data_IF_214282398397
#
_entry.id   IF_214282398397
#
_cell.length_a   1.000
_cell.length_b   1.000
_cell.length_c   1.000
_cell.angle_alpha   90.00
_cell.angle_beta   90.00
_cell.angle_gamma   90.00
#
_symmetry.space_group_name_H-M   'P 1'
#
loop_
_entity.id
_entity.type
_entity.pdbx_description
1 polymer ?
#
# COMPACT_ATOMS: atom_id res chain seq x y z
N UNK A 1 50.54 -19.79 -13.10
CA UNK A 1 50.45 -18.51 -12.42
C UNK A 1 49.32 -18.23 -12.32
N UNK A 2 48.66 -18.30 -11.44
CA UNK A 2 46.88 -17.79 -10.81
C UNK A 2 46.18 -16.10 -11.15
N UNK A 3 45.68 -16.60 -12.43
CA UNK A 3 45.17 -14.70 -12.74
C UNK A 3 44.46 -14.71 -11.43
N UNK A 4 45.59 -13.22 -10.80
CA UNK A 4 44.80 -12.09 -9.54
C UNK A 4 44.18 -11.20 -10.83
N UNK A 5 43.01 -11.82 -11.25
CA UNK A 5 41.62 -11.27 -11.75
C UNK A 5 40.76 -11.01 -10.40
N UNK A 6 41.07 -9.60 -10.83
CA UNK A 6 39.95 -8.52 -9.48
C UNK A 6 38.58 -9.69 -9.17
N UNK A 7 37.94 -9.87 -7.90
CA UNK A 7 36.72 -10.36 -8.03
C UNK A 7 35.24 -9.62 -8.16
N UNK A 8 35.08 -9.74 -9.22
CA UNK A 8 33.36 -8.76 -9.78
C UNK A 8 32.24 -9.12 -9.01
N UNK A 9 32.20 -8.91 -8.14
CA UNK A 9 30.40 -8.60 -7.11
C UNK A 9 29.39 -8.71 -8.36
N UNK A 10 29.99 -7.58 -9.55
CA UNK A 10 28.50 -7.24 -10.31
C UNK A 10 27.88 -8.40 -11.40
N UNK A 11 29.07 -9.34 -11.93
CA UNK A 11 29.32 -9.92 -12.78
C UNK A 11 28.56 -11.21 -11.79
N UNK A 12 29.15 -11.57 -10.39
CA UNK A 12 28.22 -12.24 -9.71
C UNK A 12 26.67 -11.79 -9.12
N UNK A 13 26.22 -10.68 -9.31
CA UNK A 13 25.55 -11.10 -8.67
C UNK A 13 23.89 -12.03 -9.68
N UNK A 14 24.05 -11.41 -10.79
CA UNK A 14 23.12 -12.25 -11.90
C UNK A 14 23.66 -14.00 -11.96
N UNK A 15 24.75 -13.97 -11.32
CA UNK A 15 24.55 -15.86 -11.07
C UNK A 15 24.47 -16.27 -9.92
N UNK A 16 24.38 -15.34 -9.19
CA UNK A 16 24.35 -15.68 -7.61
C UNK A 16 22.11 -16.07 -7.65
N UNK A 17 21.45 -15.22 -8.66
CA UNK A 17 20.28 -15.32 -8.62
C UNK A 17 19.52 -16.56 -9.68
N UNK A 18 20.47 -16.92 -10.87
CA UNK A 18 20.05 -17.67 -11.66
C UNK A 18 21.07 -19.07 -11.26
N UNK A 19 22.29 -19.06 -10.88
CA UNK A 19 22.99 -20.67 -10.38
C UNK A 19 23.74 -20.43 -9.08
N UNK A 20 23.39 -20.14 -7.83
CA UNK A 20 23.81 -20.38 -6.62
C UNK A 20 24.94 -21.14 -6.38
N UNK A 21 24.78 -22.54 -7.00
CA UNK A 21 25.67 -23.40 -6.26
C UNK A 21 27.21 -23.08 -7.52
N UNK A 22 27.09 -22.66 -9.08
CA UNK A 22 28.24 -21.59 -9.54
C UNK A 22 28.91 -20.78 -8.74
N UNK A 23 27.68 -19.63 -8.57
CA UNK A 23 28.44 -18.47 -7.72
C UNK A 23 28.72 -19.33 -6.39
N UNK A 24 28.48 -20.03 -5.82
CA UNK A 24 29.14 -20.55 -4.30
C UNK A 24 30.35 -21.13 -4.90
N UNK A 25 30.83 -21.94 -5.78
CA UNK A 25 32.28 -22.40 -6.44
C UNK A 25 32.92 -21.00 -6.95
N UNK A 26 32.34 -20.13 -7.09
CA UNK A 26 33.54 -19.27 -7.99
C UNK A 26 33.82 -18.58 -6.65
N UNK A 27 32.71 -17.98 -5.83
CA UNK A 27 32.89 -17.13 -4.39
C UNK A 27 34.23 -18.02 -3.45
N UNK A 28 34.15 -19.47 -3.29
CA UNK A 28 34.78 -20.26 -2.15
C UNK A 28 36.40 -20.38 -3.30
N UNK A 29 36.69 -20.57 -4.53
CA UNK A 29 37.86 -20.68 -4.88
C UNK A 29 38.39 -18.45 -5.23
N UNK A 30 37.82 -17.98 -5.12
CA UNK A 30 38.27 -16.62 -4.99
C UNK A 30 38.48 -16.34 -3.64
N UNK A 31 37.90 -16.76 -2.40
CA UNK A 31 37.78 -16.68 -1.00
C UNK A 31 39.15 -17.73 -0.30
N UNK A 32 39.36 -18.63 -1.00
CA UNK A 32 40.46 -19.27 -0.76
C UNK A 32 41.94 -18.92 -1.29
N UNK A 33 42.00 -17.92 -2.05
CA UNK A 33 42.97 -17.21 -3.24
C UNK A 33 43.83 -15.80 -2.43
N UNK A 34 42.68 -15.88 -1.00
CA UNK A 34 43.14 -14.59 -0.18
C UNK A 34 41.71 -13.47 -0.64
N UNK A 35 40.81 -13.40 -1.34
CA UNK A 35 39.95 -12.34 -1.71
C UNK A 35 39.50 -11.90 -0.74
N UNK A 36 39.38 -10.83 0.31
CA UNK A 36 38.77 -10.30 1.42
C UNK A 36 37.58 -10.22 0.92
N UNK A 37 36.57 -9.69 -0.30
CA UNK A 37 34.98 -9.64 -0.18
C UNK A 37 34.73 -10.99 -0.81
N UNK A 38 35.41 -11.88 -1.55
CA UNK A 38 34.85 -13.02 -1.44
C UNK A 38 34.85 -13.97 -0.43
N UNK A 39 35.88 -13.54 0.69
CA UNK A 39 35.64 -14.16 1.84
C UNK A 39 34.57 -13.79 2.90
N UNK A 40 34.44 -12.58 2.51
CA UNK A 40 33.17 -11.56 3.03
C UNK A 40 31.68 -12.39 2.78
N UNK A 41 30.98 -12.41 1.00
CA UNK A 41 30.61 -12.97 0.48
C UNK A 41 30.29 -14.42 0.62
N UNK A 42 31.63 -15.45 0.77
CA UNK A 42 31.08 -16.69 1.44
C UNK A 42 30.27 -17.19 2.24
N UNK A 43 31.47 -16.05 3.70
CA UNK A 43 30.57 -16.63 4.72
C UNK A 43 29.02 -16.34 4.77
N UNK A 44 28.59 -14.99 4.24
CA UNK A 44 27.39 -15.02 4.18
C UNK A 44 26.54 -16.29 3.21
N UNK A 45 26.94 -17.10 2.27
CA UNK A 45 26.46 -17.88 1.40
C UNK A 45 26.01 -19.32 2.53
N UNK A 46 27.32 -19.25 3.14
CA UNK A 46 26.90 -20.18 4.25
C UNK A 46 25.76 -19.56 5.32
N UNK A 47 25.99 -18.94 5.93
CA UNK A 47 24.92 -18.23 7.07
C UNK A 47 23.00 -18.29 6.05
N UNK A 48 23.28 -18.38 4.65
CA UNK A 48 22.07 -17.92 4.52
C UNK A 48 21.46 -19.32 3.26
N UNK A 49 22.34 -20.06 3.20
CA UNK A 49 22.20 -21.22 2.64
C UNK A 49 21.81 -21.56 1.03
N UNK A 50 22.41 -20.02 0.86
CA UNK A 50 22.74 -19.87 -0.68
C UNK A 50 24.05 -20.62 -1.23
N UNK A 51 23.43 -21.40 -2.49
CA UNK A 51 24.33 -22.52 -3.22
C UNK A 51 25.11 -23.57 -1.98
N UNK A 52 24.71 -23.28 -1.23
CA UNK A 52 25.09 -24.87 -0.19
C UNK A 52 24.09 -24.57 0.33
N UNK A 53 24.37 -26.22 1.57
CA UNK A 53 23.43 -26.13 3.08
C UNK A 53 24.20 -25.12 3.87
N UNK A 54 22.96 -24.62 4.98
CA UNK A 54 23.53 -23.89 5.64
C UNK A 54 24.38 -24.05 6.80
N UNK A 55 25.41 -23.68 6.75
CA UNK A 55 26.32 -24.09 7.96
C UNK A 55 27.12 -22.54 8.88
N UNK A 56 26.70 -22.12 10.00
CA UNK A 56 27.41 -21.43 10.83
C UNK A 56 28.04 -21.41 11.45
N UNK A 57 28.95 -22.33 11.64
CA UNK A 57 30.28 -23.10 12.20
C UNK A 57 30.91 -22.29 10.53
N UNK A 58 31.20 -23.30 9.44
CA UNK A 58 31.31 -21.94 8.69
C UNK A 58 31.53 -21.02 8.41
N UNK A 59 30.79 -20.55 8.21
CA UNK A 59 30.29 -18.96 8.18
C UNK A 59 31.29 -17.90 9.45
N UNK A 60 30.86 -18.50 10.18
CA UNK A 60 31.99 -17.77 11.67
C UNK A 60 33.30 -17.89 11.19
N UNK A 61 34.04 -19.29 10.56
CA UNK A 61 35.25 -19.19 10.60
C UNK A 61 35.32 -18.34 9.13
N UNK A 62 35.19 -17.93 7.82
CA UNK A 62 34.90 -17.21 7.07
C UNK A 62 35.02 -15.63 7.57
N UNK A 63 34.40 -15.57 8.46
CA UNK A 63 34.09 -13.77 8.63
C UNK A 63 35.08 -13.63 10.00
N UNK A 64 35.70 -14.31 10.32
CA UNK A 64 36.80 -14.44 11.10
C UNK A 64 38.11 -14.50 9.87
N UNK A 65 38.00 -14.76 8.98
CA UNK A 65 39.18 -15.05 8.42
C UNK A 65 38.88 -13.28 7.66
N UNK A 66 38.06 -12.99 6.92
CA UNK A 66 37.68 -12.07 6.30
C UNK A 66 38.13 -10.32 7.12
N UNK A 67 37.70 -10.73 8.77
CA UNK A 67 37.98 -9.54 9.97
C UNK A 67 39.51 -9.16 10.24
N UNK A 68 40.19 -10.77 10.56
CA UNK A 68 41.53 -10.44 10.78
C UNK A 68 41.92 -9.79 8.98
N UNK A 69 41.60 -9.68 7.64
CA UNK A 69 42.31 -9.56 6.71
C UNK A 69 41.52 -7.71 6.40
N UNK A 70 40.38 -7.39 7.50
CA UNK A 70 40.15 -6.18 7.76
C UNK A 70 39.13 -5.24 7.14
N UNK A 71 38.41 -6.28 6.56
CA UNK A 71 37.12 -6.26 6.26
C UNK A 71 35.98 -5.45 7.14
N UNK A 72 35.80 -4.24 6.95
CA UNK A 72 34.76 -3.79 8.19
C UNK A 72 33.13 -4.92 8.65
N UNK A 73 32.70 -4.79 7.67
CA UNK A 73 31.73 -5.46 7.75
C UNK A 73 31.80 -6.82 8.21
N UNK A 74 32.71 -7.55 7.87
CA UNK A 74 33.02 -8.75 8.55
C UNK A 74 33.19 -8.76 10.14
N UNK A 75 33.83 -8.02 10.66
CA UNK A 75 34.20 -7.44 12.13
C UNK A 75 32.96 -7.20 12.41
N UNK A 76 32.20 -6.76 11.85
CA UNK A 76 30.40 -6.88 13.09
C UNK A 76 29.61 -7.65 12.51
N UNK A 77 29.89 -8.65 11.43
CA UNK A 77 28.88 -9.93 11.48
C UNK A 77 29.35 -10.93 12.18
N UNK A 78 30.76 -10.48 12.61
CA UNK A 78 31.24 -11.85 13.68
C UNK A 78 31.02 -11.38 14.77
N UNK A 79 31.08 -9.90 14.98
CA UNK A 79 30.33 -9.61 16.69
C UNK A 79 29.00 -9.89 16.74
N UNK A 80 27.81 -9.90 16.19
CA UNK A 80 26.80 -10.69 15.85
C UNK A 80 26.48 -12.10 15.57
N UNK A 81 27.50 -12.92 15.07
CA UNK A 81 27.57 -14.33 15.34
C UNK A 81 28.00 -14.60 16.98
N UNK A 82 28.67 -13.83 17.22
CA UNK A 82 29.01 -14.19 18.88
C UNK A 82 27.66 -13.58 20.06
N UNK A 83 27.36 -12.39 19.57
CA UNK A 83 26.36 -11.97 20.17
C UNK A 83 24.79 -12.56 20.69
N UNK A 84 24.77 -13.09 19.14
CA UNK A 84 23.63 -14.25 19.37
C UNK A 84 24.08 -15.82 19.26
N UNK A 85 25.37 -16.37 19.24
CA UNK A 85 25.38 -17.87 19.02
C UNK A 85 25.22 -18.51 17.94
N UNK A 86 25.77 -17.50 17.31
CA UNK A 86 25.75 -18.36 15.24
C UNK A 86 27.20 -18.91 15.09
N UNK A 87 26.39 -19.92 15.04
CA UNK A 87 27.76 -21.14 14.77
C UNK A 87 29.09 -21.21 16.08
N UNK A 88 28.60 -20.78 17.35
CA UNK A 88 29.35 -20.55 18.41
C UNK A 88 28.67 -20.36 19.81
N UNK A 89 28.89 -20.44 20.64
CA UNK A 89 28.50 -20.13 22.09
C UNK A 89 28.22 -19.09 22.43
N UNK A 90 27.25 -17.97 22.70
CA UNK A 90 26.59 -16.78 22.90
C UNK A 90 28.01 -16.44 23.56
N UNK A 91 28.54 -14.99 23.53
CA UNK A 91 29.33 -14.08 24.27
C UNK A 91 29.42 -12.75 23.68
N UNK A 92 28.42 -11.97 24.31
CA UNK A 92 28.19 -10.40 24.32
C UNK A 92 29.59 -9.55 24.62
N UNK A 93 30.30 -10.30 25.46
CA UNK A 93 31.69 -9.45 25.90
C UNK A 93 32.61 -9.30 24.62
N UNK A 94 32.91 -10.64 23.72
CA UNK A 94 33.60 -10.77 22.48
C UNK A 94 32.86 -10.29 21.47
N UNK A 95 31.96 -10.12 21.18
CA UNK A 95 31.31 -9.53 20.53
C UNK A 95 31.59 -7.89 20.63
N UNK A 96 31.40 -7.35 21.51
CA UNK A 96 32.36 -5.85 22.01
C UNK A 96 33.13 -5.63 21.15
N UNK A 97 33.69 -7.07 21.29
CA UNK A 97 35.41 -6.27 20.81
C UNK A 97 35.23 -6.02 19.09
N UNK A 98 34.66 -6.82 18.79
CA UNK A 98 34.51 -6.98 17.54
C UNK A 98 33.90 -6.04 16.81
N UNK A 99 32.64 -5.40 17.68
CA UNK A 99 31.89 -4.19 17.23
C UNK A 99 32.68 -2.93 17.68
N UNK A 100 33.50 -2.77 18.28
CA UNK A 100 34.40 -2.10 18.16
C UNK A 100 35.72 -1.94 17.51
N UNK A 101 35.86 -2.91 16.84
CA UNK A 101 37.07 -2.99 15.82
C UNK A 101 36.14 -2.38 14.69
N UNK A 102 34.92 -3.00 14.25
CA UNK A 102 34.66 -2.12 13.12
C UNK A 102 33.58 -0.96 13.08
N UNK A 103 33.11 -0.47 14.81
CA UNK A 103 33.57 0.72 14.70
C UNK A 103 34.82 1.88 14.98
N UNK A 104 35.92 1.45 14.92
CA UNK A 104 37.28 2.50 15.04
C UNK A 104 37.13 2.58 13.83
N UNK A 105 37.12 1.38 12.23
CA UNK A 105 37.20 1.63 10.66
C UNK A 105 36.64 2.62 10.10
N UNK A 106 34.44 3.13 11.21
CA UNK A 106 34.03 4.04 10.73
C UNK A 106 32.88 3.34 10.37
N UNK A 107 32.51 2.03 10.34
CA UNK A 107 31.80 1.36 9.93
C UNK A 107 30.20 1.98 11.30
N UNK A 108 29.14 2.41 10.19
CA UNK A 108 28.11 2.82 10.91
C UNK A 108 27.11 1.24 11.91
N UNK A 109 27.32 0.37 10.70
CA UNK A 109 26.38 -0.62 11.15
C UNK A 109 27.51 -1.41 12.86
N UNK A 110 28.43 -0.92 12.96
CA UNK A 110 29.65 -1.34 13.83
C UNK A 110 29.63 -0.68 14.85
N UNK A 111 28.93 1.30 15.13
CA UNK A 111 28.76 1.84 15.96
C UNK A 111 27.52 2.05 16.58
N UNK A 112 26.62 1.45 15.75
CA UNK A 112 24.69 1.05 16.17
C UNK A 112 25.01 0.21 17.35
N UNK A 113 25.90 -1.22 16.77
CA UNK A 113 25.87 -2.63 17.23
C UNK A 113 26.52 -2.18 18.75
N UNK A 114 27.54 -1.82 18.80
CA UNK A 114 28.23 -1.35 20.29
C UNK A 114 27.44 -0.30 20.94
N UNK A 115 26.90 0.61 20.51
CA UNK A 115 25.82 1.25 21.27
C UNK A 115 24.41 0.97 22.14
N UNK A 116 24.41 -0.13 20.79
CA UNK A 116 23.08 -1.29 21.75
C UNK A 116 23.68 -1.99 22.79
N UNK A 117 25.30 -2.81 22.63
CA UNK A 117 25.42 -3.19 23.85
C UNK A 117 25.90 -2.46 25.12
N UNK A 118 26.48 -1.02 24.92
CA UNK A 118 26.56 0.01 26.22
C UNK A 118 25.33 0.34 26.50
N UNK A 119 24.11 0.46 26.07
CA UNK A 119 22.85 1.44 25.83
C UNK A 119 22.06 -0.12 27.09
N UNK A 120 22.51 -1.46 26.80
CA UNK A 120 21.92 -2.12 27.80
C UNK A 120 22.97 -2.96 28.53
N UNK A 121 24.14 -3.04 28.54
CA UNK A 121 24.79 -3.32 30.04
C UNK A 121 25.08 -4.88 29.14
N UNK A 122 24.78 -5.33 27.78
CA UNK A 122 25.15 -6.97 27.94
C UNK A 122 26.56 -6.59 27.14
N UNK A 123 27.68 -7.53 27.89
CA UNK A 123 28.60 -7.92 27.58
C UNK A 123 30.01 -6.89 28.04
N UNK A 124 29.46 -5.94 28.22
CA UNK A 124 30.28 -4.28 28.72
C UNK A 124 29.22 -3.55 29.92
N UNK A 125 30.00 -2.44 30.78
CA UNK A 125 29.53 -1.84 31.62
C UNK A 125 28.43 -1.14 30.51
N UNK A 126 27.25 -1.05 31.44
CA UNK A 126 26.01 0.36 30.91
C UNK A 126 26.44 1.61 30.47
N UNK A 127 26.77 2.64 30.26
CA UNK A 127 26.95 3.71 29.43
C UNK A 127 26.31 4.60 28.68
N UNK A 128 24.92 5.02 28.86
CA UNK A 128 24.14 5.15 28.27
C UNK A 128 24.45 6.90 27.44
N UNK A 129 25.51 7.25 27.90
CA UNK A 129 25.83 8.73 27.56
C UNK A 129 26.74 8.50 26.14
N UNK A 130 27.61 7.21 26.49
CA UNK A 130 29.00 7.03 25.31
C UNK A 130 27.66 6.03 24.40
N UNK A 131 27.09 5.52 24.68
CA UNK A 131 26.02 4.96 23.37
C UNK A 131 25.18 5.89 22.65
N UNK A 132 24.91 6.71 23.18
CA UNK A 132 24.10 8.30 22.80
C UNK A 132 25.15 8.75 21.91
N UNK A 133 26.44 9.21 22.24
CA UNK A 133 27.06 9.46 21.37
C UNK A 133 27.42 8.63 20.11
N UNK A 134 27.79 7.64 20.32
CA UNK A 134 27.41 6.27 19.35
C UNK A 134 26.57 6.13 18.31
N UNK A 135 25.35 6.18 18.48
CA UNK A 135 23.96 6.07 18.14
C UNK A 135 24.02 7.78 17.37
N UNK A 136 24.18 9.00 17.43
CA UNK A 136 24.53 10.34 16.90
C UNK A 136 25.50 10.16 15.84
N UNK A 137 26.75 9.89 15.68
CA UNK A 137 27.63 9.40 14.89
C UNK A 137 27.26 8.74 13.65
N UNK A 138 26.88 7.45 13.92
CA UNK A 138 25.72 6.40 12.97
C UNK A 138 24.56 7.35 12.34
N UNK A 139 23.29 8.06 12.78
CA UNK A 139 22.89 9.02 12.61
C UNK A 139 23.49 9.73 11.71
N UNK A 140 24.56 10.44 12.14
CA UNK A 140 24.88 11.49 11.14
C UNK A 140 25.68 10.99 9.51
N UNK A 141 26.04 9.70 9.61
CA UNK A 141 26.59 8.78 8.90
C UNK A 141 25.42 8.05 7.77
N UNK A 142 24.26 8.16 8.27
CA UNK A 142 23.13 7.82 7.10
C UNK A 142 22.56 6.58 7.59
N UNK A 143 22.78 5.93 8.52
CA UNK A 143 22.45 5.01 9.54
C UNK A 143 20.73 4.92 10.06
N UNK A 144 19.84 4.32 9.20
CA UNK A 144 18.53 4.43 9.80
C UNK A 144 17.80 4.44 10.90
N UNK A 145 18.18 3.25 11.40
CA UNK A 145 17.92 2.78 12.74
C UNK A 145 18.46 3.97 14.41
N UNK A 146 20.25 4.27 13.65
CA UNK A 146 20.29 5.14 14.95
C UNK A 146 19.39 6.59 14.60
N UNK A 147 19.06 6.81 13.44
CA UNK A 147 18.48 8.41 13.19
C UNK A 147 17.11 8.28 14.40
N UNK A 148 16.48 7.05 13.65
CA UNK A 148 14.84 7.00 14.81
C UNK A 148 15.28 6.81 16.50
N UNK A 149 16.57 6.24 16.85
CA UNK A 149 16.70 6.14 18.29
C UNK A 149 17.45 7.54 18.45
N UNK A 150 17.99 8.20 17.89
CA UNK A 150 18.27 9.88 18.08
C UNK A 150 17.03 10.22 18.37
N UNK A 151 16.45 10.45 18.00
CA UNK A 151 14.89 10.86 17.43
C UNK A 151 14.58 11.03 18.71
N UNK A 152 14.04 9.51 19.27
CA UNK A 152 13.64 9.02 19.94
C UNK A 152 13.74 9.91 21.75
N UNK A 153 15.42 9.92 21.56
CA UNK A 153 16.51 10.40 22.94
C UNK A 153 16.28 12.26 22.97
N UNK A 154 15.77 12.33 21.40
CA UNK A 154 15.78 14.16 21.48
C UNK A 154 14.35 14.30 22.07
N UNK A 155 12.97 13.36 21.88
CA UNK A 155 12.11 13.64 21.73
C UNK A 155 11.38 13.62 23.65
N UNK A 156 11.93 12.75 23.97
CA UNK A 156 12.27 12.04 25.53
C UNK A 156 12.92 12.79 26.76
N UNK A 157 14.09 13.68 26.20
CA UNK A 157 15.43 14.38 27.20
C UNK A 157 15.86 13.06 27.43
N UNK A 158 16.32 11.82 27.11
CA UNK A 158 16.94 10.44 27.65
C UNK A 158 18.55 11.13 27.44
N UNK A 159 19.14 11.30 28.07
CA UNK A 159 20.63 11.52 28.47
C UNK A 159 21.09 12.57 27.69
N UNK A 160 20.23 13.41 27.53
CA UNK A 160 20.45 14.73 26.05
C UNK A 160 19.22 15.45 26.83
N UNK A 161 19.19 16.89 26.03
CA UNK A 161 18.41 17.96 26.37
C UNK A 161 17.06 17.64 25.78
N UNK A 162 16.05 18.03 26.19
CA UNK A 162 14.41 17.70 25.15
C UNK A 162 14.67 18.63 24.28
N UNK A 163 14.72 17.92 22.86
CA UNK A 163 14.67 18.54 21.81
C UNK A 163 13.45 18.19 20.89
N UNK A 164 12.05 18.55 20.73
CA UNK A 164 11.30 17.53 19.65
C UNK A 164 11.70 18.19 18.46
N UNK A 165 11.51 19.15 18.19
CA UNK A 165 11.87 20.17 16.82
C UNK A 165 13.08 19.36 15.92
N UNK A 166 14.11 18.63 16.63
CA UNK A 166 15.25 18.22 15.87
C UNK A 166 14.67 17.06 16.23
N UNK A 167 14.31 16.14 16.92
CA UNK A 167 13.28 14.90 16.71
C UNK A 167 12.85 14.84 15.62
N UNK A 168 11.70 15.75 15.26
CA UNK A 168 11.05 15.42 14.22
C UNK A 168 11.85 15.55 12.76
N UNK A 169 12.83 16.02 12.50
CA UNK A 169 13.86 15.99 11.72
C UNK A 169 14.85 14.89 11.48
N UNK A 170 14.95 14.22 12.65
CA UNK A 170 15.27 12.74 12.92
C UNK A 170 14.34 11.71 12.36
N UNK A 171 13.58 11.44 12.81
CA UNK A 171 12.42 10.81 12.48
C UNK A 171 11.71 10.80 11.21
N UNK A 172 11.81 11.76 10.48
CA UNK A 172 11.63 12.19 8.67
C UNK A 172 12.93 11.19 8.05
N UNK A 173 13.68 11.87 8.87
CA UNK A 173 15.22 11.07 7.86
C UNK A 173 15.26 9.43 8.16
N UNK A 174 14.93 9.28 9.50
CA UNK A 174 14.96 7.38 9.35
C UNK A 174 13.87 6.94 8.59
N UNK A 175 12.89 7.60 8.51
CA UNK A 175 11.68 7.11 7.57
C UNK A 175 11.98 7.23 5.85
N UNK A 176 12.90 8.22 5.74
CA UNK A 176 13.08 8.16 4.48
C UNK A 176 14.16 7.44 4.22
N UNK A 177 15.06 7.07 4.89
CA UNK A 177 16.26 6.20 5.02
C UNK A 177 15.51 4.53 5.02
N UNK A 178 14.41 4.47 5.49
CA UNK A 178 13.93 2.93 5.27
C UNK A 178 13.77 2.27 7.02
N UNK A 179 13.50 2.99 7.62
CA UNK A 179 13.71 2.13 9.03
C UNK A 179 11.96 2.84 8.97
N UNK A 180 11.48 1.03 9.43
CA UNK A 180 10.13 0.84 9.60
C UNK A 180 9.72 1.29 11.22
N UNK A 181 10.06 1.77 11.81
CA UNK A 181 9.73 1.98 13.05
C UNK A 181 10.19 3.61 13.07
N UNK A 182 11.26 4.14 12.26
CA UNK A 182 11.49 5.21 12.18
C UNK A 182 10.22 5.96 11.33
N UNK A 183 9.64 5.22 10.42
CA UNK A 183 8.44 5.13 9.77
C UNK A 183 7.39 5.71 10.72
N UNK A 184 6.99 4.43 10.88
CA UNK A 184 5.50 4.35 12.46
C UNK A 184 5.79 5.31 13.03
N UNK A 185 6.77 5.51 13.78
CA UNK A 185 7.10 7.46 14.68
C UNK A 185 6.92 8.48 13.92
N UNK A 186 7.23 8.81 12.53
CA UNK A 186 7.27 10.15 11.50
C UNK A 186 5.28 9.91 11.36
N UNK A 187 4.68 8.48 10.86
CA UNK A 187 3.49 8.67 11.13
C UNK A 187 3.03 9.07 12.21
N UNK A 188 3.29 8.61 12.84
CA UNK A 188 2.26 9.42 14.50
C UNK A 188 2.45 10.71 14.67
N UNK A 189 3.68 10.92 14.17
CA UNK A 189 3.71 12.60 14.71
C UNK A 189 2.85 13.29 13.30
N UNK A 190 2.69 13.17 12.32
CA UNK A 190 2.16 13.28 10.87
C UNK A 190 0.13 13.15 11.46
N UNK A 191 -0.08 12.25 11.67
CA UNK A 191 -1.14 12.32 12.74
C UNK A 191 -1.47 13.14 13.76
N UNK A 192 -0.60 13.47 14.39
CA UNK A 192 -1.24 14.62 15.45
C UNK A 192 -1.08 15.87 15.06
N UNK A 193 -0.25 15.84 13.57
CA UNK A 193 -0.38 17.61 12.79
C UNK A 193 -1.38 17.05 11.73
N UNK A 194 -2.89 16.49 11.69
CA UNK A 194 -3.38 16.33 11.01
C UNK A 194 -3.18 15.84 9.33
N UNK A 195 -1.90 15.26 9.36
CA UNK A 195 -1.18 15.28 7.83
C UNK A 195 -1.41 13.68 7.54
N UNK A 196 -2.86 13.31 7.48
CA UNK A 196 -3.43 12.12 7.81
C UNK A 196 -2.83 11.39 6.55
N UNK A 197 -3.02 11.97 4.89
CA UNK A 197 -2.09 11.24 3.60
C UNK A 197 -0.96 11.00 3.77
N UNK A 198 0.35 11.56 4.43
CA UNK A 198 1.77 11.29 4.57
C UNK A 198 1.85 10.12 5.81
N UNK A 199 0.94 10.54 6.64
CA UNK A 199 1.09 9.51 7.69
C UNK A 199 0.77 8.08 7.55
N UNK A 200 0.05 7.94 6.44
CA UNK A 200 -0.70 6.96 6.45
C UNK A 200 0.00 6.54 5.21
N UNK A 201 0.67 7.00 4.44
CA UNK A 201 1.88 6.46 3.27
C UNK A 201 3.00 5.99 4.25
N UNK A 202 3.27 6.51 4.95
CA UNK A 202 4.83 6.01 6.05
C UNK A 202 4.27 5.06 7.14
N UNK A 203 2.87 5.06 7.22
CA UNK A 203 2.56 3.76 7.97
C UNK A 203 2.55 2.59 7.25
N UNK A 204 1.84 2.61 5.84
CA UNK A 204 2.19 1.63 4.61
C UNK A 204 3.38 0.69 4.62
N UNK A 205 4.54 1.53 4.40
CA UNK A 205 5.55 1.36 4.37
C UNK A 205 6.22 0.64 5.45
N UNK A 206 6.54 1.29 7.05
CA UNK A 206 6.35 0.51 7.95
C UNK A 206 5.64 -0.56 8.15
N UNK A 207 4.59 -1.12 7.42
CA UNK A 207 4.32 -2.00 7.98
C UNK A 207 4.32 -3.62 6.64
N UNK A 208 4.92 -2.64 5.48
CA UNK A 208 5.42 -3.63 4.42
C UNK A 208 7.03 -4.41 4.86
N UNK A 209 7.20 -3.65 5.38
CA UNK A 209 8.72 -3.79 6.00
C UNK A 209 9.22 -4.27 7.64
N UNK A 210 8.02 -4.40 8.14
CA UNK A 210 8.28 -4.44 9.60
C UNK A 210 8.27 -6.04 9.81
N UNK A 211 9.49 -5.52 11.10
CA UNK A 211 9.66 -7.65 11.88
C UNK A 211 8.62 -8.01 11.99
N UNK A 212 8.08 -9.12 12.09
CA UNK A 212 7.10 -9.93 12.76
C UNK A 212 6.82 -9.63 14.00
N UNK A 213 7.77 -9.29 15.10
CA UNK A 213 7.47 -8.57 16.25
C UNK A 213 6.95 -7.21 16.69
N UNK A 214 7.25 -6.44 15.48
CA UNK A 214 6.88 -4.61 15.30
C UNK A 214 5.18 -5.42 14.72
N UNK A 215 4.68 -6.08 14.06
CA UNK A 215 3.91 -6.18 13.47
C UNK A 215 2.88 -6.83 14.31
N UNK A 216 3.04 -7.40 14.85
CA UNK A 216 2.29 -8.30 16.15
C UNK A 216 1.84 -7.32 16.97
N UNK A 217 2.65 -6.03 17.43
CA UNK A 217 2.69 -5.01 18.50
C UNK A 217 1.29 -4.14 17.67
N UNK A 218 1.92 -3.52 16.43
CA UNK A 218 1.28 -2.37 16.55
C UNK A 218 -0.52 -3.00 15.41
N UNK A 219 -0.27 -3.81 15.07
CA UNK A 219 -1.84 -4.37 13.52
C UNK A 219 -2.61 -4.03 14.88
N UNK A 220 -2.43 -5.12 16.00
CA UNK A 220 -3.65 -4.55 16.85
C UNK A 220 -4.14 -2.64 17.16
N UNK A 221 -3.54 -2.37 17.58
CA UNK A 221 -3.31 -0.75 18.13
C UNK A 221 -4.26 -0.34 16.66
N UNK A 222 -3.76 -0.59 15.40
CA UNK A 222 -4.67 0.15 14.51
C UNK A 222 -6.05 -0.04 13.91
N UNK A 223 -6.42 -1.86 14.29
CA UNK A 223 -7.25 -2.28 14.37
C UNK A 223 -8.61 -2.05 15.59
N UNK A 224 -7.91 -1.09 16.53
CA UNK A 224 -8.88 -0.72 17.39
C UNK A 224 -8.93 0.72 17.73
N UNK A 225 -8.13 1.03 17.20
CA UNK A 225 -7.93 2.72 16.55
C UNK A 225 -9.67 3.15 16.18
N UNK A 226 -10.20 3.97 16.99
CA UNK A 226 -11.51 5.20 16.60
C UNK A 226 -11.39 5.83 14.80
N UNK A 227 -10.91 5.91 14.44
CA UNK A 227 -10.58 6.42 13.39
C UNK A 227 -11.31 5.20 12.51
N UNK A 228 -12.47 6.05 11.89
CA UNK A 228 -13.25 5.21 11.11
C UNK A 228 -12.54 4.12 9.98
N UNK A 229 -12.74 2.52 10.08
CA UNK A 229 -12.77 1.81 9.17
C UNK A 229 -13.25 2.37 7.68
N UNK A 230 -13.83 3.58 7.76
CA UNK A 230 -14.50 3.58 6.63
C UNK A 230 -13.28 5.39 5.87
N UNK A 231 -12.21 5.18 4.94
CA UNK A 231 -11.42 5.63 4.28
C UNK A 231 -11.65 5.31 3.09
N UNK A 232 -13.51 4.90 3.16
CA UNK A 232 -13.83 3.70 1.72
C UNK A 232 -14.74 4.93 1.02
N UNK A 233 -14.07 5.32 -0.16
CA UNK A 233 -15.10 5.86 -1.30
C UNK A 233 -15.80 5.17 -2.03
N UNK A 234 -15.45 3.39 -1.45
CA UNK A 234 -16.85 2.55 -1.71
C UNK A 234 -17.92 2.71 -1.59
N UNK A 235 -19.05 3.15 -2.38
CA UNK A 235 -20.23 2.95 -1.55
C UNK A 235 -21.53 2.37 -2.64
N UNK A 236 -22.05 1.57 -0.84
CA UNK A 236 -23.11 0.38 -1.54
C UNK A 236 -24.33 1.59 -1.92
N UNK A 237 -25.47 1.90 -2.81
CA UNK A 237 -26.58 2.62 -2.47
C UNK A 237 -27.78 1.74 -3.01
N UNK A 238 -28.35 1.28 -1.96
CA UNK A 238 -29.64 0.24 -2.32
C UNK A 238 -30.75 0.76 -3.26
N UNK A 239 -31.22 -0.38 -3.51
CA UNK A 239 -32.89 0.30 -3.77
C UNK A 239 -33.04 1.70 -5.09
N UNK A 240 -31.57 1.83 -5.95
CA UNK A 240 -31.75 2.89 -7.15
C UNK A 240 -33.03 2.20 -8.11
N UNK A 241 -33.01 1.14 -8.09
CA UNK A 241 -34.26 0.81 -9.06
C UNK A 241 -35.28 -0.15 -8.06
N UNK A 242 -36.26 0.15 -8.56
CA UNK A 242 -37.34 -1.11 -8.34
C UNK A 242 -37.26 -2.66 -8.40
N UNK A 243 -37.83 -3.37 -8.03
CA UNK A 243 -38.05 -4.84 -8.45
C UNK A 243 -38.55 -4.61 -9.99
N UNK A 244 -39.90 -4.05 -9.58
CA UNK A 244 -40.39 -3.83 -11.40
C UNK A 244 -39.55 -3.35 -12.13
N UNK A 245 -39.17 -1.95 -11.76
CA UNK A 245 -37.93 -1.47 -13.07
C UNK A 245 -36.86 -2.88 -13.67
N UNK A 246 -36.33 -3.32 -12.28
CA UNK A 246 -35.00 -4.07 -12.88
C UNK A 246 -35.84 -5.40 -13.95
N UNK A 247 -36.92 -5.74 -13.57
CA UNK A 247 -37.55 -6.70 -14.60
C UNK A 247 -38.05 -6.54 -15.76
N UNK A 248 -38.56 -5.14 -15.66
CA UNK A 248 -38.62 -4.58 -17.26
C UNK A 248 -37.51 -4.36 -18.16
N UNK A 249 -36.04 -3.72 -17.15
CA UNK A 249 -34.83 -3.75 -17.79
C UNK A 249 -34.45 -4.93 -18.37
N UNK A 250 -34.38 -6.10 -17.58
CA UNK A 250 -34.17 -7.29 -17.80
C UNK A 250 -34.99 -8.32 -19.05
N UNK A 251 -36.09 -7.54 -18.97
CA UNK A 251 -37.26 -8.14 -20.15
C UNK A 251 -36.56 -8.14 -21.22
N UNK A 252 -36.24 -6.71 -21.35
CA UNK A 252 -36.02 -5.90 -22.65
C UNK A 252 -34.56 -6.17 -23.29
N UNK A 253 -33.59 -6.41 -21.96
CA UNK A 253 -32.56 -6.64 -22.48
C UNK A 253 -32.12 -8.06 -22.66
N UNK A 254 -32.51 -8.98 -22.28
CA UNK A 254 -32.43 -10.17 -23.07
C UNK A 254 -32.80 -11.05 -24.11
N UNK A 255 -33.97 -9.68 -24.38
CA UNK A 255 -34.63 -9.78 -26.24
C UNK A 255 -33.32 -8.73 -27.43
N UNK A 256 -32.46 -8.43 -26.40
CA UNK A 256 -31.73 -7.43 -27.23
C UNK A 256 -30.83 -7.99 -27.75
N UNK A 257 -30.00 -7.86 -28.82
CA UNK A 257 -29.01 -8.02 -29.57
C UNK A 257 -27.53 -7.37 -28.92
N UNK A 258 -26.87 -8.38 -28.92
CA UNK A 258 -25.53 -8.27 -27.98
C UNK A 258 -24.38 -8.88 -28.61
N UNK A 259 -23.48 -7.36 -28.72
CA UNK A 259 -22.06 -7.39 -29.62
C UNK A 259 -21.15 -7.73 -28.68
N UNK A 260 -19.80 -8.21 -29.17
CA UNK A 260 -18.54 -8.66 -28.36
C UNK A 260 -18.29 -7.11 -27.90
N UNK A 261 -17.73 -7.16 -26.62
CA UNK A 261 -17.66 -6.37 -25.88
C UNK A 261 -16.16 -5.77 -26.18
N UNK A 262 -15.33 -6.48 -26.51
CA UNK A 262 -14.22 -6.19 -27.21
C UNK A 262 -14.09 -4.86 -28.12
N UNK A 263 -15.17 -5.25 -29.21
CA UNK A 263 -15.16 -4.17 -30.10
C UNK A 263 -15.24 -2.17 -29.35
N UNK A 264 -15.70 -2.49 -27.76
CA UNK A 264 -15.58 -0.85 -27.62
C UNK A 264 -14.68 -0.45 -26.55
N UNK A 265 -13.40 -0.92 -26.80
CA UNK A 265 -11.57 -0.91 -25.64
C UNK A 265 -11.20 -0.62 -27.03
N UNK A 266 -9.67 0.18 -26.39
CA UNK A 266 -8.32 0.29 -27.20
C UNK A 266 -7.85 -0.90 -27.23
N UNK A 267 -6.51 -1.13 -28.08
CA UNK A 267 -6.07 -2.27 -28.26
C UNK A 267 -5.22 -3.04 -27.40
N UNK A 268 -4.91 -2.57 -25.78
CA UNK A 268 -4.94 -2.65 -24.65
C UNK A 268 -5.56 -3.33 -23.88
N UNK A 269 -7.26 -3.03 -23.97
CA UNK A 269 -8.39 -3.67 -23.19
C UNK A 269 -8.74 -4.80 -23.85
N UNK A 270 -8.70 -4.67 -25.26
CA UNK A 270 -8.59 -6.06 -25.98
C UNK A 270 -8.59 -7.40 -25.70
N UNK A 271 -7.45 -7.21 -25.15
CA UNK A 271 -6.58 -8.84 -24.30
C UNK A 271 -7.02 -9.32 -23.34
N UNK A 272 -7.67 -8.62 -22.23
CA UNK A 272 -8.66 -9.21 -21.44
C UNK A 272 -9.86 -9.02 -20.65
N UNK A 273 -10.29 -8.48 -21.85
CA UNK A 273 -11.77 -8.54 -21.85
C UNK A 273 -12.45 -9.33 -22.80
N UNK A 274 -13.80 -10.72 -21.78
CA UNK A 274 -14.32 -10.82 -22.92
C UNK A 274 -16.02 -10.77 -22.28
N UNK A 275 -16.68 -10.13 -22.49
CA UNK A 275 -17.90 -10.09 -22.09
C UNK A 275 -18.85 -9.40 -23.21
N UNK A 276 -20.20 -9.49 -23.01
CA UNK A 276 -21.31 -8.97 -24.11
C UNK A 276 -21.38 -7.30 -23.46
N UNK A 277 -21.85 -6.58 -24.96
CA UNK A 277 -22.45 -5.25 -24.51
C UNK A 277 -23.51 -4.81 -25.54
N UNK A 278 -24.09 -4.19 -25.09
CA UNK A 278 -25.71 -3.09 -26.06
C UNK A 278 -24.63 -2.19 -27.44
N UNK A 279 -24.72 -2.46 -28.76
CA UNK A 279 -24.23 -1.51 -29.45
C UNK A 279 -24.41 -0.27 -29.32
N UNK A 280 -23.20 0.87 -29.20
CA UNK A 280 -23.33 2.34 -29.29
C UNK A 280 -24.25 3.16 -29.50
N UNK A 281 -24.77 2.54 -31.07
CA UNK A 281 -25.92 2.91 -31.93
C UNK A 281 -26.96 2.39 -31.22
N UNK A 282 -27.20 1.47 -30.16
CA UNK A 282 -28.63 1.02 -30.13
C UNK A 282 -29.53 1.53 -29.40
N UNK A 283 -30.67 2.35 -30.12
CA UNK A 283 -31.52 2.60 -29.80
C UNK A 283 -32.45 2.23 -28.35
N UNK A 284 -32.30 1.23 -27.64
CA UNK A 284 -32.64 0.14 -26.09
C UNK A 284 -31.72 0.80 -25.24
N UNK A 285 -30.33 1.12 -25.44
CA UNK A 285 -29.47 1.41 -24.90
C UNK A 285 -29.36 3.07 -24.36
N UNK A 286 -30.11 3.92 -25.35
CA UNK A 286 -30.15 5.12 -25.17
C UNK A 286 -31.49 5.54 -23.64
N UNK A 287 -32.92 4.64 -24.25
CA UNK A 287 -33.54 4.19 -23.46
C UNK A 287 -33.73 3.91 -21.99
N UNK A 288 -32.71 3.28 -21.96
CA UNK A 288 -32.97 2.39 -20.38
C UNK A 288 -31.56 3.38 -19.81
N UNK A 289 -30.61 3.86 -20.13
CA UNK A 289 -29.82 4.77 -19.73
C UNK A 289 -30.41 5.77 -19.25
N UNK A 290 -31.31 6.21 -20.04
CA UNK A 290 -32.29 7.54 -19.71
C UNK A 290 -33.01 7.02 -18.37
N UNK A 291 -33.84 6.13 -18.47
CA UNK A 291 -34.36 5.75 -17.40
C UNK A 291 -33.49 5.36 -16.32
N UNK A 292 -32.30 4.93 -16.10
CA UNK A 292 -31.55 4.95 -14.69
C UNK A 292 -31.14 6.01 -14.42
N UNK A 293 -30.85 6.92 -15.56
CA UNK A 293 -30.39 8.20 -15.15
C UNK A 293 -31.60 9.05 -14.13
N UNK A 294 -32.64 9.10 -14.45
CA UNK A 294 -33.59 9.51 -13.99
C UNK A 294 -34.28 9.07 -12.43
N UNK A 295 -33.83 7.89 -12.39
CA UNK A 295 -33.73 7.16 -11.21
C UNK A 295 -32.63 7.85 -10.57
N UNK A 296 -31.67 7.64 -10.87
CA UNK A 296 -30.09 8.22 -9.92
C UNK A 296 -30.18 9.70 -9.59
N UNK A 297 -31.33 10.46 -10.40
CA UNK A 297 -31.53 12.09 -10.21
C UNK A 297 -32.63 12.38 -8.69
N UNK A 298 -33.20 11.00 -8.58
CA UNK A 298 -33.85 11.36 -7.61
C UNK A 298 -33.71 10.74 -6.29
N UNK A 299 -32.52 9.96 -5.92
CA UNK A 299 -32.09 9.07 -5.05
C UNK A 299 -30.90 10.36 -4.10
N UNK A 300 -31.47 10.55 -2.94
CA UNK A 300 -31.41 11.04 -1.95
C UNK A 300 -29.33 11.09 -1.67
N UNK A 301 -28.87 9.67 -2.01
CA UNK A 301 -27.68 9.11 -0.77
C UNK A 301 -27.34 9.24 -2.68
N UNK A 302 -27.32 8.90 -3.79
CA UNK A 302 -26.44 8.77 -5.36
C UNK A 302 -26.07 10.46 -5.18
N UNK A 303 -27.15 11.41 -4.83
CA UNK A 303 -26.76 12.84 -5.11
C UNK A 303 -25.80 13.29 -4.04
N UNK A 304 -25.85 12.79 -3.03
CA UNK A 304 -24.97 13.65 -1.88
C UNK A 304 -23.60 12.79 -1.88
N UNK A 305 -23.53 11.70 -2.21
CA UNK A 305 -22.40 10.92 -2.33
C UNK A 305 -21.61 11.39 -3.52
N UNK A 306 -22.69 11.65 -4.89
CA UNK A 306 -21.37 11.87 -6.15
C UNK A 306 -21.31 13.04 -6.79
N UNK A 307 -22.47 13.76 -6.27
CA UNK A 307 -22.48 15.55 -6.51
C UNK A 307 -22.20 15.55 -7.96
N UNK A 308 -23.36 15.16 -8.99
CA UNK A 308 -22.95 14.98 -10.29
C UNK A 308 -23.06 16.02 -10.87
N UNK A 309 -21.85 16.51 -11.76
CA UNK A 309 -22.27 17.66 -13.04
C UNK A 309 -22.59 17.20 -14.32
N UNK A 310 -21.74 15.87 -14.93
CA UNK A 310 -21.67 15.17 -15.78
C UNK A 310 -21.62 14.07 -15.82
N UNK A 311 -22.64 13.02 -16.89
CA UNK A 311 -22.48 11.35 -17.01
C UNK A 311 -22.10 11.23 -18.02
N UNK A 312 -20.95 9.97 -18.20
CA UNK A 312 -20.72 9.32 -19.36
C UNK A 312 -22.26 8.89 -19.87
N UNK A 313 -23.26 8.50 -20.48
CA UNK A 313 -23.94 7.61 -20.24
C UNK A 313 -24.35 6.50 -20.21
N UNK A 314 -25.25 5.38 -19.46
CA UNK A 314 -24.98 4.36 -19.00
C UNK A 314 -25.17 3.30 -20.51
N UNK A 315 -23.80 2.53 -19.68
CA UNK A 315 -23.64 1.24 -20.75
C UNK A 315 -24.47 -0.36 -20.39
N UNK A 316 -24.68 -1.11 -20.63
CA UNK A 316 -24.92 -2.33 -20.35
C UNK A 316 -23.92 -3.40 -20.71
N UNK A 317 -23.90 -4.26 -19.87
CA UNK A 317 -22.51 -5.92 -20.03
C UNK A 317 -23.20 -6.64 -19.31
N UNK A 318 -22.77 -7.77 -20.39
CA UNK A 318 -23.16 -8.85 -19.71
C UNK A 318 -22.08 -10.26 -19.75
N UNK A 319 -22.03 -11.13 -18.89
CA UNK A 319 -20.94 -12.19 -18.79
C UNK A 319 -21.36 -13.12 -18.56
N UNK A 320 -21.24 -14.47 -18.88
CA UNK A 320 -22.05 -15.73 -19.13
C UNK A 320 -20.79 -16.29 -19.80
N UNK A 321 -20.89 -17.53 -19.37
CA UNK A 321 -20.01 -18.96 -20.17
C UNK A 321 -18.42 -18.52 -19.74
N UNK A 322 -18.01 -18.03 -18.55
CA UNK A 322 -16.29 -17.75 -18.59
C UNK A 322 -15.78 -16.37 -18.77
N UNK A 323 -16.93 -15.69 -19.23
CA UNK A 323 -17.09 -13.96 -19.85
C UNK A 323 -16.42 -13.10 -18.24
N UNK A 324 -15.33 -12.69 -18.68
CA UNK A 324 -14.39 -11.52 -17.90
C UNK A 324 -13.85 -10.67 -17.67
N UNK A 325 -13.61 -9.73 -17.02
CA UNK A 325 -12.65 -8.37 -17.62
C UNK A 325 -11.53 -8.15 -16.68
N UNK A 326 -10.33 -8.39 -16.99
CA UNK A 326 -9.04 -8.68 -16.03
C UNK A 326 -8.47 -6.90 -15.55
N UNK A 327 -8.00 -6.91 -14.78
CA UNK A 327 -7.46 -5.84 -13.75
C UNK A 327 -7.37 -4.78 -15.04
N UNK A 328 -7.66 -3.81 -14.41
CA UNK A 328 -7.76 -2.28 -14.91
C UNK A 328 -8.23 -1.01 -14.56
N UNK A 329 -7.78 0.01 -15.13
CA UNK A 329 -8.19 1.49 -14.64
C UNK A 329 -8.54 2.29 -15.40
N UNK A 330 -9.62 2.92 -15.15
CA UNK A 330 -10.49 3.65 -15.88
C UNK A 330 -9.94 4.77 -16.60
N UNK A 331 -10.01 5.32 -18.00
CA UNK A 331 -9.36 6.56 -18.38
C UNK A 331 -9.89 7.78 -17.63
N UNK A 332 -8.90 8.39 -16.90
CA UNK A 332 -9.20 9.41 -16.39
C UNK A 332 -10.05 10.88 -17.55
N UNK A 333 -10.13 10.73 -18.71
CA UNK A 333 -11.02 11.47 -19.97
C UNK A 333 -11.62 10.94 -20.80
N UNK A 334 -12.95 10.98 -20.74
CA UNK A 334 -13.30 10.35 -21.81
C UNK A 334 -14.28 11.16 -22.39
N UNK A 335 -14.38 10.73 -23.94
CA UNK A 335 -15.42 11.73 -24.84
C UNK A 335 -16.65 11.07 -24.67
N UNK A 336 -17.45 12.11 -24.93
CA UNK A 336 -19.02 12.20 -25.08
C UNK A 336 -19.38 12.05 -26.29
N UNK A 337 -20.46 11.37 -26.88
CA UNK A 337 -21.24 11.36 -28.23
C UNK A 337 -20.94 12.83 -29.02
N UNK A 338 -20.87 13.69 -28.17
CA UNK A 338 -21.38 15.50 -28.64
C UNK A 338 -19.84 16.12 -28.86
N UNK A 339 -18.75 15.75 -28.85
CA UNK A 339 -17.18 15.71 -28.75
C UNK A 339 -16.75 16.57 -27.62
N UNK A 340 -17.44 16.71 -26.67
CA UNK A 340 -17.15 17.17 -24.93
C UNK A 340 -16.17 15.87 -24.40
N UNK A 341 -15.42 16.39 -23.91
CA UNK A 341 -14.51 15.59 -22.70
C UNK A 341 -15.68 15.48 -21.52
N UNK A 342 -15.09 14.29 -20.68
CA UNK A 342 -15.67 14.10 -19.19
C UNK A 342 -14.34 14.08 -18.43
N UNK A 343 -14.14 13.94 -17.63
CA UNK A 343 -13.33 14.00 -16.15
C UNK A 343 -14.01 12.48 -15.58
N UNK A 344 -13.52 11.07 -15.88
CA UNK A 344 -13.91 10.32 -14.99
C UNK A 344 -13.57 10.47 -12.93
N UNK A 345 -14.18 11.18 -12.68
CA UNK A 345 -13.95 11.34 -11.26
C UNK A 345 -14.52 9.61 -10.42
N UNK A 346 -15.77 9.35 -11.04
CA UNK A 346 -16.86 8.53 -10.14
C UNK A 346 -16.72 7.12 -11.00
N UNK A 347 -16.94 5.89 -10.67
CA UNK A 347 -17.32 4.90 -11.37
C UNK A 347 -18.39 4.31 -10.71
N UNK A 348 -19.54 3.72 -11.71
CA UNK A 348 -20.91 3.25 -11.02
C UNK A 348 -20.91 1.91 -11.61
N UNK A 349 -21.48 1.37 -10.74
CA UNK A 349 -22.02 -0.39 -12.07
C UNK A 349 -23.37 -0.55 -10.85
N UNK A 350 -24.44 -0.34 -11.40
CA UNK A 350 -25.64 -0.29 -11.28
C UNK A 350 -26.11 -2.69 -11.45
N UNK A 351 -26.23 -3.03 -10.45
CA UNK A 351 -26.31 -4.71 -10.80
C UNK A 351 -27.79 -4.79 -11.09
N UNK A 352 -28.30 -5.72 -12.38
CA UNK A 352 -30.08 -6.45 -12.99
C UNK A 352 -29.83 -7.59 -13.08
N UNK A 353 -29.00 -8.00 -11.92
CA UNK A 353 -29.14 -9.69 -11.82
C UNK A 353 -28.46 -9.98 -10.33
N UNK A 354 -29.31 -10.66 -9.66
CA UNK A 354 -29.00 -10.73 -8.43
C UNK A 354 -28.37 -11.99 -8.18
N UNK A 355 -27.40 -11.98 -7.19
CA UNK A 355 -26.16 -12.39 -6.80
C UNK A 355 -26.15 -13.94 -6.71
N UNK A 356 -27.44 -14.83 -6.63
CA UNK A 356 -27.54 -15.79 -6.73
C UNK A 356 -28.07 -16.59 -7.97
N UNK A 357 -28.49 -15.47 -9.23
CA UNK A 357 -28.76 -15.85 -10.81
C UNK A 357 -27.24 -16.71 -11.14
N UNK A 358 -26.29 -15.87 -11.03
CA UNK A 358 -25.16 -16.27 -11.56
C UNK A 358 -23.48 -16.93 -10.71
N UNK A 359 -22.59 -17.74 -11.00
CA UNK A 359 -21.68 -18.23 -10.05
C UNK A 359 -20.64 -17.14 -10.52
N UNK A 360 -19.76 -16.59 -9.50
CA UNK A 360 -18.15 -15.69 -10.13
C UNK A 360 -18.98 -14.58 -10.35
N UNK A 361 -18.31 -13.65 -11.33
CA UNK A 361 -18.74 -12.36 -11.55
C UNK A 361 -18.51 -11.25 -10.52
N UNK A 362 -17.99 -11.30 -9.44
CA UNK A 362 -17.50 -10.63 -8.31
C UNK A 362 -16.87 -9.40 -9.19
N UNK A 363 -16.97 -8.11 -8.63
CA UNK A 363 -16.45 -6.67 -9.14
C UNK A 363 -15.49 -6.68 -7.89
N UNK A 364 -14.43 -6.90 -8.29
CA UNK A 364 -12.60 -6.95 -7.51
C UNK A 364 -11.92 -5.50 -7.21
N UNK A 365 -12.34 -4.37 -6.86
CA UNK A 365 -12.05 -3.40 -6.54
C UNK A 365 -10.82 -3.66 -5.67
N UNK A 366 -9.80 -2.75 -6.16
CA UNK A 366 -8.11 -2.40 -5.10
C UNK A 366 -8.20 -1.05 -4.93
N UNK A 367 -8.23 -1.09 -3.86
CA UNK A 367 -8.01 0.45 -3.39
C UNK A 367 -6.56 0.40 -2.73
N UNK A 368 -6.53 1.39 -1.69
CA UNK A 368 -5.05 1.42 -0.62
C UNK A 368 -4.94 0.59 0.36
N UNK A 369 -6.49 0.41 0.54
CA UNK A 369 -6.67 -0.91 1.86
C UNK A 369 -6.88 -1.96 1.65
N UNK A 370 -6.83 -2.79 0.24
CA UNK A 370 -7.06 -3.81 0.23
C UNK A 370 -8.03 -4.31 -1.18
N UNK A 371 -8.40 -5.24 -1.50
CA UNK A 371 -8.96 -6.11 -2.48
C UNK A 371 -10.83 -6.46 -1.96
N UNK A 372 -11.63 -5.29 -2.77
CA UNK A 372 -12.91 -5.89 -2.16
C UNK A 372 -13.46 -6.09 -3.08
N UNK A 373 -14.11 -7.50 -2.91
CA UNK A 373 -15.20 -8.25 -3.25
C UNK A 373 -16.90 -7.53 -3.39
N UNK A 374 -17.49 -7.49 -4.90
CA UNK A 374 -18.71 -6.64 -4.53
C UNK A 374 -19.57 -7.98 -5.54
N UNK A 375 -21.04 -7.73 -5.20
CA UNK A 375 -21.58 -8.53 -5.85
C UNK A 375 -23.52 -8.09 -4.80
N UNK A 376 -24.12 -7.57 -5.57
CA UNK A 376 -24.95 -6.80 -4.86
C UNK A 376 -26.16 -7.11 -5.73
N UNK A 377 -27.53 -7.04 -4.84
CA UNK A 377 -28.90 -7.32 -5.36
C UNK A 377 -29.50 -6.50 -6.40
N UNK A 378 -29.88 -7.11 -7.04
CA UNK A 378 -30.45 -6.26 -8.59
C UNK A 378 -31.08 -5.18 -8.18
N UNK A 379 -30.99 -3.99 -8.71
CA UNK A 379 -31.53 -2.45 -8.44
C UNK A 379 -30.09 -1.79 -7.73
N UNK A 380 -29.35 -2.68 -7.20
CA UNK A 380 -28.24 -1.66 -6.30
C UNK A 380 -27.11 -0.97 -6.97
N UNK A 381 -26.79 -0.44 -6.63
CA UNK A 381 -25.69 0.25 -6.99
C UNK A 381 -23.81 0.12 -6.41
N UNK A 382 -23.43 0.44 -6.75
CA UNK A 382 -21.77 0.25 -6.84
C UNK A 382 -21.49 1.52 -7.03
N UNK A 383 -20.81 2.46 -6.32
CA UNK A 383 -19.83 3.80 -6.11
C UNK A 383 -18.68 3.58 -5.86
N UNK A 384 -17.98 3.98 -6.85
CA UNK A 384 -15.88 3.94 -6.45
C UNK A 384 -15.33 4.96 -7.48
N UNK A 385 -14.37 5.52 -6.60
CA UNK A 385 -13.05 6.23 -7.91
C UNK A 385 -13.12 5.45 -8.88
N UNK A 386 -12.88 6.16 -10.03
CA UNK A 386 -12.76 5.51 -11.50
C UNK A 386 -10.82 5.17 -11.55
N UNK A 387 -9.69 6.09 -10.75
CA UNK A 387 -8.83 5.18 -10.14
C UNK A 387 -8.53 4.24 -9.74
N UNK A 388 -9.37 4.06 -9.28
CA UNK A 388 -9.32 2.18 -8.56
C UNK A 388 -9.12 1.35 -9.76
N UNK A 389 -8.02 0.32 -9.28
CA UNK A 389 -7.73 -1.09 -10.10
C UNK A 389 -8.92 -1.72 -10.01
N UNK A 390 -9.61 -2.22 -10.95
CA UNK A 390 -10.38 -3.71 -10.79
C UNK A 390 -10.64 -4.09 -11.82
N UNK A 391 -11.51 -5.63 -11.73
CA UNK A 391 -11.32 -6.52 -12.55
C UNK A 391 -13.25 -7.48 -12.58
N UNK A 392 -13.44 -7.92 -13.14
CA UNK A 392 -14.73 -8.77 -12.97
C UNK A 392 -14.33 -10.02 -13.06
N UNK A 393 -14.34 -10.72 -11.88
CA UNK A 393 -14.01 -12.31 -12.17
C UNK A 393 -15.08 -12.68 -12.83
N UNK A 394 -14.83 -14.24 -14.19
CA UNK A 394 -15.18 -15.33 -14.79
C UNK A 394 -16.55 -15.33 -14.38
N UNK A 395 -17.91 -15.12 -15.08
CA UNK A 395 -18.97 -15.93 -14.79
C UNK A 395 -18.91 -17.41 -14.72
N UNK A 396 -18.79 -18.18 -14.07
CA UNK A 396 -18.84 -19.48 -14.64
C UNK A 396 -20.47 -20.46 -14.46
N UNK A 397 -21.51 -19.71 -13.78
CA UNK A 397 -22.75 -20.72 -13.78
C UNK A 397 -23.53 -18.73 -14.32
N UNK A 398 -24.93 -18.97 -15.02
CA UNK A 398 -25.60 -18.07 -15.11
C UNK A 398 -25.06 -16.67 -15.98
N UNK A 399 -25.68 -15.61 -15.97
CA UNK A 399 -25.47 -14.25 -15.98
C UNK A 399 -25.29 -13.49 -15.73
N UNK A 400 -24.24 -12.76 -15.53
CA UNK A 400 -23.98 -11.61 -14.80
C UNK A 400 -24.51 -10.50 -15.78
N UNK A 401 -25.64 -9.58 -15.60
CA UNK A 401 -25.76 -8.62 -16.13
C UNK A 401 -26.18 -7.01 -15.61
N UNK A 402 -25.41 -6.05 -15.73
CA UNK A 402 -24.88 -4.97 -15.20
C UNK A 402 -24.69 -3.73 -16.23
N UNK A 403 -25.67 -2.58 -15.85
CA UNK A 403 -25.27 -1.24 -16.20
C UNK A 403 -23.85 -0.85 -15.27
N UNK A 404 -23.23 -0.31 -16.28
CA UNK A 404 -21.98 0.57 -15.93
C UNK A 404 -21.87 2.19 -16.71
N UNK A 405 -21.13 2.86 -15.90
CA UNK A 405 -21.27 4.08 -16.39
C UNK A 405 -20.45 4.93 -15.54
N UNK A 406 -19.88 6.31 -15.86
CA UNK A 406 -19.10 7.72 -15.06
C UNK A 406 -19.51 8.45 -14.64
N UNK A 407 -19.38 9.01 -13.71
CA UNK A 407 -19.74 10.53 -13.40
C UNK A 407 -18.19 11.51 -13.16
N UNK A 408 -18.19 12.63 -13.79
CA UNK A 408 -17.80 14.02 -13.87
C UNK A 408 -18.63 14.56 -11.96
N UNK A 409 -17.85 14.40 -11.35
CA UNK A 409 -18.36 15.27 -9.92
C UNK A 409 -18.15 16.81 -10.37
N UNK A 410 -19.36 17.71 -9.43
CA UNK A 410 -18.64 18.96 -9.14
C UNK A 410 -18.03 18.84 -8.40
N UNK A 411 -17.31 18.19 -7.90
CA UNK A 411 -16.19 18.30 -7.14
C UNK A 411 -15.05 17.26 -6.94
N UNK A 412 -14.05 17.64 -8.05
CA UNK A 412 -12.94 16.72 -8.18
C UNK A 412 -12.59 16.09 -7.30
N UNK A 413 -11.91 16.37 -6.45
CA UNK A 413 -11.08 16.08 -5.03
C UNK A 413 -12.45 14.97 -4.22
N UNK A 414 -11.48 13.77 -3.91
CA UNK A 414 -12.16 12.64 -3.81
C UNK A 414 -12.72 12.66 -2.19
N UNK A 415 -11.17 13.20 -1.26
CA UNK A 415 -11.23 13.70 0.64
C UNK A 415 -12.55 14.26 0.24
N UNK A 416 -12.70 15.72 -0.32
CA UNK A 416 -13.21 16.38 -0.57
C UNK A 416 -14.82 16.22 -0.56
N UNK A 417 -15.40 15.62 -1.56
CA UNK A 417 -16.45 14.76 -1.76
C UNK A 417 -17.04 13.83 -0.23
N UNK A 418 -16.20 13.14 -0.14
CA UNK A 418 -16.82 12.45 0.74
C UNK A 418 -16.71 13.21 2.32
N UNK A 419 -16.14 14.11 2.87
CA UNK A 419 -16.39 14.80 3.86
C UNK A 419 -17.46 15.94 4.06
N UNK A 420 -17.98 15.89 2.28
CA UNK A 420 -19.65 16.73 2.15
C UNK A 420 -20.67 15.77 2.31
N UNK A 421 -20.29 14.44 2.23
CA UNK A 421 -21.12 13.56 2.44
C UNK A 421 -21.52 13.12 3.70
N UNK A 422 -20.36 13.11 4.35
CA UNK A 422 -20.23 12.52 5.70
C UNK A 422 -20.88 13.52 6.73
N UNK A 423 -20.84 15.08 6.70
CA UNK A 423 -21.41 15.73 6.84
C UNK A 423 -22.90 16.05 6.64
N UNK A 424 -23.39 15.75 5.33
CA UNK A 424 -24.42 15.97 5.04
C UNK A 424 -25.35 14.72 5.35
N UNK A 425 -24.68 13.42 5.56
CA UNK A 425 -25.15 12.59 6.23
C UNK A 425 -25.88 12.79 7.93
N UNK A 426 -24.74 13.22 8.54
CA UNK A 426 -24.47 13.80 10.09
C UNK A 426 -25.85 14.90 10.26
N UNK A 427 -25.76 15.69 9.07
CA UNK A 427 -26.82 16.55 9.54
C UNK A 427 -28.32 16.08 8.93
N UNK A 428 -28.28 15.61 8.46
CA UNK A 428 -29.30 14.50 8.26
C UNK A 428 -30.10 13.75 9.59
N UNK A 429 -28.90 13.08 10.24
CA UNK A 429 -29.19 12.32 11.18
C UNK A 429 -29.96 13.26 12.28
N UNK A 430 -28.80 14.72 12.44
CA UNK A 430 -29.33 15.21 13.08
C UNK A 430 -31.12 15.68 13.13
N UNK A 431 -31.81 16.05 12.33
CA UNK A 431 -32.99 16.54 11.99
C UNK A 431 -33.68 15.18 12.20
N UNK A 432 -33.18 13.70 11.80
CA UNK A 432 -34.26 12.61 12.02
C UNK A 432 -34.31 12.55 13.49
N UNK A 433 -32.85 12.98 14.06
CA UNK A 433 -33.12 12.53 15.59
C UNK A 433 -33.20 13.92 16.86
N UNK A 434 -34.47 14.68 15.92
CA UNK A 434 -34.89 15.93 16.64
C UNK A 434 -33.31 16.96 17.35
N UNK A 435 -32.49 16.53 17.20
CA UNK A 435 -31.27 17.69 17.05
C UNK A 435 -31.34 19.52 17.10
N UNK A 436 -31.10 20.18 17.89
CA UNK A 436 -30.57 21.43 17.81
C UNK A 436 -30.94 21.93 16.65
N UNK A 437 -32.09 22.76 16.70
CA UNK A 437 -32.36 23.58 15.09
C UNK A 437 -31.76 24.31 14.69
N UNK A 438 -31.04 25.43 15.44
CA UNK A 438 -30.67 26.01 14.90
C UNK A 438 -28.86 25.77 14.67
N UNK A 439 -28.23 24.77 15.51
CA UNK A 439 -27.08 24.04 15.12
C UNK A 439 -27.51 23.18 13.78
N UNK A 440 -28.05 22.68 13.44
CA UNK A 440 -28.96 21.97 12.10
C UNK A 440 -28.47 22.88 10.95
N UNK A 441 -29.66 24.45 11.40
CA UNK A 441 -29.04 25.35 10.08
C UNK A 441 -28.24 25.69 10.03
N UNK A 442 -27.43 25.90 11.12
CA UNK A 442 -25.52 26.48 11.28
C UNK A 442 -24.52 25.54 9.87
N UNK A 443 -25.16 24.32 10.46
CA UNK A 443 -24.18 23.16 9.66
C UNK A 443 -24.73 22.98 8.24
N UNK A 444 -25.92 23.48 7.88
CA UNK A 444 -26.28 23.18 6.82
C UNK A 444 -25.73 24.76 5.78
N UNK A 445 -26.04 25.59 6.62
CA UNK A 445 -25.24 27.17 6.19
C UNK A 445 -23.75 26.41 5.71
N UNK A 446 -22.47 25.81 6.61
CA UNK A 446 -21.67 25.67 6.31
C UNK A 446 -21.39 24.59 5.21
N UNK A 447 -22.15 23.64 5.18
CA UNK A 447 -22.05 22.64 4.26
C UNK A 447 -22.23 23.33 2.62
N UNK A 448 -23.12 24.35 2.70
CA UNK A 448 -23.07 24.87 0.76
C UNK A 448 -21.94 25.96 0.77
N UNK A 449 -21.61 26.45 2.00
CA UNK A 449 -20.59 27.42 1.61
C UNK A 449 -19.28 26.53 1.51
N UNK A 450 -18.86 25.19 1.77
CA UNK A 450 -18.59 24.22 1.20
C UNK A 450 -18.15 23.65 -0.24
N UNK A 451 -19.50 23.22 0.16
CA UNK A 451 -20.08 23.01 -1.50
C UNK A 451 -19.61 24.25 -2.68
N UNK A 452 -19.53 25.10 -2.41
CA UNK A 452 -19.75 26.97 -3.16
C UNK A 452 -18.63 26.56 -3.49
N UNK A 453 -18.06 26.61 -2.46
CA UNK A 453 -15.93 26.25 -2.45
C UNK A 453 -15.12 25.68 -3.32
N UNK A 454 -15.38 24.21 -3.07
CA UNK A 454 -15.00 22.94 -3.86
C UNK A 454 -15.66 23.17 -5.27
N UNK A 455 -17.11 23.20 -5.17
CA UNK A 455 -17.09 23.10 -6.71
C UNK A 455 -16.58 23.47 -8.06
N UNK A 456 -16.82 22.75 -9.27
CA UNK A 456 -16.09 23.06 -10.62
C UNK A 456 -17.20 22.84 -11.12
N UNK A 457 -17.96 23.73 -11.65
CA UNK A 457 -19.43 23.77 -12.39
C UNK A 457 -19.00 24.17 -13.84
#
# INVERSE_FOLDING_TARGET
MASNTPFDSDALADLLLHDPQAAFVRVRDAAQVGQVEAQLLLAQMYMEGKGTPEDAAAALLWYETAANNGAPMAMNMLGRCHELGQGTAANPSLAAVWYRRAADTGLDWGLYNLANLLATGRGVPQDRVQALALYTRAAHMGHAKSMNLLARHLEDGLDTGRDPQAALGWYRRAAEAGDFRGQANYASILLQAGEIEQAMHWLRLALQHGSPAFLAHIVPELAASPHPQDFRMLLHIPDILSAGQVADIRRRLDAADWTDGRETVGHLGAQAKHNQQLPEASPLRRELGETILVALARHPLFFSAALPLKYLPPRFNRYSGGGTYGFHVDGAVMNLANGEQLRSDISCTLFLSDPDEYDGGELIISDTYGEHEVKLPAGDLIVYPSSSLHKVNPVTRGARVASFFWVQSMIRDDVQRRLLWEMDTSIERLRQTNGDADAVLQLTGVYHNLLRRWSEV
#
